data_IF_876103562549
#
_entry.id   IF_876103562549
#
_cell.length_a   1.000
_cell.length_b   1.000
_cell.length_c   1.000
_cell.angle_alpha   90.00
_cell.angle_beta   90.00
_cell.angle_gamma   90.00
#
_symmetry.space_group_name_H-M   'P 1'
#
loop_
_entity.id
_entity.type
_entity.pdbx_description
1 polymer ?
#
# COMPACT_ATOMS: atom_id res chain seq x y z
N UNK A 1 11.41 -16.08 -8.32
CA UNK A 1 11.30 -15.27 -7.09
C UNK A 1 12.08 -14.32 -8.39
N UNK A 2 11.33 -13.40 -8.46
CA UNK A 2 11.89 -11.90 -9.19
C UNK A 2 12.45 -10.94 -8.07
N UNK A 3 13.98 -10.64 -8.12
CA UNK A 3 14.42 -9.42 -7.64
C UNK A 3 14.22 -8.42 -8.85
N UNK A 4 13.05 -7.69 -8.77
CA UNK A 4 12.90 -6.85 -8.77
C UNK A 4 13.89 -5.51 -8.29
N UNK A 5 14.95 -5.30 -9.25
CA UNK A 5 15.83 -4.53 -8.58
C UNK A 5 15.09 -2.60 -8.39
N UNK A 6 14.58 -2.50 -6.95
CA UNK A 6 14.06 -1.20 -6.45
C UNK A 6 14.80 -0.33 -7.52
N UNK A 7 16.04 0.05 -7.67
CA UNK A 7 16.79 1.44 -8.16
C UNK A 7 16.20 1.66 -9.88
N UNK A 8 16.05 0.94 -10.36
CA UNK A 8 15.50 1.01 -11.60
C UNK A 8 14.17 1.74 -12.15
N UNK A 9 13.34 1.77 -10.95
CA UNK A 9 11.69 2.37 -11.22
C UNK A 9 12.13 3.71 -10.95
N UNK A 10 12.56 4.14 -9.69
CA UNK A 10 12.81 5.47 -9.53
C UNK A 10 13.37 6.26 -10.53
N UNK A 11 14.27 5.83 -11.31
CA UNK A 11 15.16 6.38 -12.05
C UNK A 11 14.71 6.88 -13.70
N UNK A 12 13.35 6.25 -13.50
CA UNK A 12 12.32 6.37 -14.80
C UNK A 12 11.00 7.35 -15.14
N UNK A 13 11.16 8.23 -13.61
CA UNK A 13 10.04 9.15 -13.62
C UNK A 13 10.61 10.54 -13.78
N UNK A 14 10.30 11.03 -14.70
CA UNK A 14 10.63 12.82 -14.88
C UNK A 14 9.47 13.57 -14.17
N UNK A 15 9.43 14.75 -13.87
CA UNK A 15 9.17 15.95 -13.13
C UNK A 15 7.53 16.05 -13.64
N UNK A 16 6.97 15.45 -15.04
CA UNK A 16 5.72 15.42 -15.51
C UNK A 16 5.15 14.13 -15.21
N UNK A 17 5.68 13.03 -15.23
CA UNK A 17 5.47 12.08 -14.11
C UNK A 17 4.89 12.32 -12.58
N UNK A 18 5.79 12.63 -12.23
CA UNK A 18 5.59 12.97 -10.49
C UNK A 18 4.57 14.31 -10.15
N UNK A 19 4.16 15.24 -11.37
CA UNK A 19 2.76 15.57 -11.39
C UNK A 19 1.61 15.06 -11.99
N UNK A 20 1.78 14.13 -12.77
CA UNK A 20 0.93 13.26 -12.79
C UNK A 20 0.42 12.49 -11.67
N UNK A 21 1.02 11.85 -10.98
CA UNK A 21 1.14 11.03 -9.36
C UNK A 21 0.40 11.97 -8.38
N UNK A 22 1.03 13.47 -8.75
CA UNK A 22 0.32 14.46 -7.30
C UNK A 22 -1.03 14.42 -7.67
N UNK A 23 -1.98 14.96 -8.90
CA UNK A 23 -3.03 15.44 -9.47
C UNK A 23 -3.97 13.46 -9.23
N UNK A 24 -3.43 12.73 -9.41
CA UNK A 24 -3.76 11.69 -9.35
C UNK A 24 -4.29 11.57 -7.65
N UNK A 25 -3.21 11.44 -6.83
CA UNK A 25 -3.23 11.28 -5.63
C UNK A 25 -4.37 12.44 -5.14
N UNK A 26 -4.38 13.33 -5.50
CA UNK A 26 -5.50 14.89 -4.97
C UNK A 26 -6.82 14.59 -5.42
N UNK A 27 -6.99 14.13 -6.59
CA UNK A 27 -7.44 13.97 -7.96
C UNK A 27 -7.96 12.30 -7.92
N UNK A 28 -8.38 11.23 -7.66
CA UNK A 28 -8.72 10.17 -7.75
C UNK A 28 -9.72 9.81 -8.88
N UNK A 29 -10.59 10.78 -9.20
CA UNK A 29 -11.73 10.43 -10.09
C UNK A 29 -11.05 11.39 -10.95
N UNK A 30 -10.46 11.87 -11.32
CA UNK A 30 -9.38 13.03 -12.25
C UNK A 30 -9.41 12.32 -13.60
N UNK A 31 -10.59 12.83 -14.85
CA UNK A 31 -10.34 12.01 -15.89
C UNK A 31 -9.30 12.11 -16.78
N UNK A 32 -8.67 11.53 -17.98
CA UNK A 32 -7.53 12.11 -18.32
C UNK A 32 -7.86 13.10 -19.45
N UNK A 33 -8.98 13.96 -19.43
CA UNK A 33 -8.57 15.20 -20.32
C UNK A 33 -8.73 16.58 -19.36
N UNK A 34 -9.39 16.30 -18.42
CA UNK A 34 -9.40 17.19 -17.16
C UNK A 34 -7.56 17.03 -16.26
N UNK A 35 -7.13 15.90 -16.28
CA UNK A 35 -5.48 15.66 -15.91
C UNK A 35 -4.53 16.68 -17.25
N UNK A 36 -4.72 16.34 -18.47
CA UNK A 36 -3.95 17.06 -19.03
C UNK A 36 -4.33 18.15 -19.38
N UNK A 37 -5.35 18.94 -19.30
CA UNK A 37 -5.77 20.31 -19.06
C UNK A 37 -5.18 20.92 -17.83
N UNK A 38 -5.01 20.46 -16.71
CA UNK A 38 -4.86 20.99 -15.45
C UNK A 38 -2.93 21.35 -15.47
N UNK A 39 -2.55 20.16 -15.92
CA UNK A 39 -0.69 20.37 -16.46
C UNK A 39 -0.47 20.44 -17.63
N UNK A 40 -1.16 21.25 -18.34
CA UNK A 40 -0.70 22.02 -19.60
C UNK A 40 -0.07 21.09 -20.74
N UNK A 41 -0.67 19.46 -20.57
CA UNK A 41 0.64 18.86 -21.56
C UNK A 41 -0.97 17.85 -22.85
N UNK A 42 -0.59 17.21 -23.56
CA UNK A 42 -1.78 16.76 -24.88
C UNK A 42 -1.94 15.57 -23.98
N UNK A 43 -3.23 15.45 -24.39
CA UNK A 43 -4.23 14.01 -23.83
C UNK A 43 -3.91 12.77 -24.03
N UNK A 44 -2.89 12.58 -25.33
CA UNK A 44 -2.07 11.13 -25.61
C UNK A 44 -1.07 10.98 -24.78
N UNK A 45 -0.03 12.18 -24.30
CA UNK A 45 0.92 12.04 -23.48
C UNK A 45 0.69 12.02 -22.12
N UNK A 46 -0.33 12.67 -21.43
CA UNK A 46 -0.69 12.36 -20.28
C UNK A 46 -1.08 10.57 -20.31
N UNK A 47 -2.39 10.11 -21.07
CA UNK A 47 -2.88 8.57 -21.68
C UNK A 47 -1.70 7.67 -21.59
N UNK A 48 -0.63 8.46 -22.61
CA UNK A 48 0.53 6.77 -22.21
C UNK A 48 1.13 6.93 -21.30
N UNK A 49 1.38 8.17 -20.46
CA UNK A 49 2.19 7.84 -18.92
C UNK A 49 1.49 7.20 -18.06
N UNK A 50 0.16 7.79 -17.86
CA UNK A 50 -0.50 6.63 -17.05
C UNK A 50 -0.34 5.27 -16.79
N UNK A 51 -0.82 5.16 -18.77
CA UNK A 51 -0.54 3.62 -18.96
C UNK A 51 0.95 2.82 -18.74
N UNK A 52 2.10 3.65 -18.54
CA UNK A 52 3.41 3.47 -18.56
C UNK A 52 3.48 2.96 -16.99
N UNK A 53 2.70 4.18 -15.99
CA UNK A 53 3.38 4.20 -14.92
C UNK A 53 2.17 2.78 -13.93
N UNK A 54 1.09 2.84 -14.85
CA UNK A 54 0.44 1.48 -14.10
C UNK A 54 1.04 -0.28 -14.40
N UNK A 55 1.68 0.07 -15.79
CA UNK A 55 2.13 -1.24 -16.12
C UNK A 55 3.79 -1.65 -15.72
N UNK A 56 4.30 -0.47 -14.75
CA UNK A 56 5.53 -0.41 -14.61
C UNK A 56 5.10 -1.01 -12.99
N UNK A 57 4.11 -1.08 -12.02
CA UNK A 57 3.29 -0.94 -10.81
C UNK A 57 3.85 0.25 -10.15
N UNK A 58 3.73 1.06 -10.76
CA UNK A 58 4.66 2.31 -10.18
C UNK A 58 2.92 3.33 -9.28
N UNK A 59 2.07 3.16 -10.01
CA UNK A 59 0.84 3.28 -9.73
C UNK A 59 -0.37 2.19 -10.38
N UNK A 60 -1.21 1.69 -9.19
CA UNK A 60 -2.13 0.97 -8.97
C UNK A 60 -3.49 1.21 -9.75
N UNK A 61 -4.02 0.79 -9.85
CA UNK A 61 -5.69 0.70 -10.11
C UNK A 61 -6.33 0.79 -9.11
N UNK A 62 -6.28 1.51 -8.63
CA UNK A 62 -7.08 1.90 -7.02
C UNK A 62 -8.29 1.86 -6.97
N UNK A 63 -9.24 0.68 -6.77
CA UNK A 63 -9.79 0.92 -6.10
C UNK A 63 -10.97 1.85 -5.46
N UNK A 64 -12.00 2.17 -5.17
CA UNK A 64 -12.64 3.44 -4.63
C UNK A 64 -12.20 2.88 -3.01
N UNK A 65 -11.45 3.90 -2.17
CA UNK A 65 -11.06 3.61 -0.23
C UNK A 65 -12.51 3.51 0.40
N UNK A 66 -12.49 2.08 0.75
CA UNK A 66 -14.08 2.56 1.92
C UNK A 66 -13.34 2.39 3.18
N UNK A 67 -14.36 3.62 3.80
CA UNK A 67 -14.52 3.68 5.19
C UNK A 67 -14.65 2.23 5.95
N UNK A 68 -14.15 1.39 6.57
CA UNK A 68 -13.80 0.56 7.11
C UNK A 68 -15.14 1.09 8.78
N UNK A 69 -15.10 2.09 9.44
CA UNK A 69 -15.97 2.58 10.39
C UNK A 69 -17.23 2.38 9.91
N UNK A 70 -17.51 3.51 8.74
CA UNK A 70 -18.73 3.53 8.28
C UNK A 70 -19.43 2.34 8.03
N UNK A 71 -18.71 0.97 7.74
CA UNK A 71 -19.23 -0.17 7.26
C UNK A 71 -19.33 -1.43 8.31
N UNK A 72 -19.02 -0.79 9.51
CA UNK A 72 -18.78 -1.16 10.92
C UNK A 72 -17.83 -2.33 11.59
N UNK A 73 -16.89 -1.82 10.86
CA UNK A 73 -15.11 -2.37 11.20
C UNK A 73 -14.41 -1.23 12.00
N UNK A 74 -14.72 -0.96 13.39
CA UNK A 74 -14.34 0.15 14.24
C UNK A 74 -13.45 -0.63 14.92
N UNK A 75 -12.87 -1.79 14.82
CA UNK A 75 -11.84 -2.21 15.80
C UNK A 75 -11.07 -2.58 14.55
N UNK A 76 -9.44 -1.85 14.74
CA UNK A 76 -8.34 -2.10 13.90
C UNK A 76 -7.04 -2.66 15.08
N UNK A 77 -6.63 -3.55 14.68
CA UNK A 77 -5.30 -4.51 15.74
C UNK A 77 -4.55 -4.87 14.51
N UNK A 78 -2.97 -4.81 15.17
CA UNK A 78 -1.84 -5.23 14.53
C UNK A 78 -1.63 -6.33 15.16
N UNK A 79 -1.26 -7.12 14.36
CA UNK A 79 -0.90 -8.32 14.89
C UNK A 79 0.37 -9.24 14.28
N UNK A 80 1.39 -9.26 15.04
CA UNK A 80 2.35 -9.80 14.97
C UNK A 80 2.74 -11.49 15.45
N UNK A 81 3.25 -12.33 14.49
CA UNK A 81 3.08 -13.78 14.30
C UNK A 81 4.53 -14.51 14.03
N UNK A 82 4.46 -15.30 15.03
CA UNK A 82 5.54 -16.05 15.07
C UNK A 82 5.50 -17.41 14.31
N UNK A 83 6.02 -17.58 13.32
CA UNK A 83 5.94 -18.81 12.52
C UNK A 83 7.56 -19.67 12.51
N UNK A 84 6.81 -21.24 12.22
CA UNK A 84 8.04 -22.17 11.96
C UNK A 84 8.30 -21.90 10.47
N UNK A 85 9.76 -21.52 10.64
CA UNK A 85 10.34 -21.03 9.01
C UNK A 85 10.03 -21.85 7.94
N UNK A 86 10.01 -23.06 8.09
CA UNK A 86 9.12 -23.84 7.02
C UNK A 86 7.50 -24.06 6.53
N UNK A 87 6.68 -22.97 7.33
CA UNK A 87 5.62 -23.04 7.37
C UNK A 87 5.19 -21.71 6.71
N UNK A 88 5.95 -20.48 6.45
CA UNK A 88 6.25 -19.08 6.00
C UNK A 88 4.97 -18.88 4.70
N UNK A 89 5.19 -19.79 3.81
CA UNK A 89 4.17 -19.23 2.79
C UNK A 89 2.64 -20.01 2.98
N UNK A 90 2.82 -21.15 3.89
CA UNK A 90 1.34 -21.47 4.26
C UNK A 90 0.79 -20.55 5.16
N UNK A 91 1.18 -19.92 5.97
CA UNK A 91 0.51 -19.32 6.88
C UNK A 91 0.38 -17.91 6.30
N UNK A 92 1.06 -17.55 5.21
CA UNK A 92 0.63 -16.54 4.35
C UNK A 92 -0.54 -16.31 3.28
N UNK A 93 -0.39 -17.50 3.12
CA UNK A 93 -1.40 -18.40 2.11
C UNK A 93 -2.67 -18.51 2.52
N UNK A 94 -2.71 -19.01 3.80
CA UNK A 94 -3.87 -19.04 5.11
C UNK A 94 -4.56 -17.48 5.49
N UNK A 95 -3.64 -16.68 6.16
CA UNK A 95 -4.20 -15.47 6.42
C UNK A 95 -4.84 -14.86 5.03
N UNK A 96 -4.29 -15.07 3.96
CA UNK A 96 -5.02 -14.60 2.77
C UNK A 96 -6.54 -14.61 2.71
N UNK A 97 -6.79 -15.95 3.18
CA UNK A 97 -8.48 -16.52 3.08
C UNK A 97 -9.11 -15.86 4.08
N UNK A 98 -8.42 -15.39 5.30
CA UNK A 98 -9.20 -14.66 6.26
C UNK A 98 -9.61 -13.35 5.85
N UNK A 99 -11.19 -12.59 5.50
CA UNK A 99 -11.33 -11.63 5.28
C UNK A 99 -11.21 -10.53 6.16
N UNK A 100 -10.91 -10.53 7.51
CA UNK A 100 -10.46 -9.67 8.00
C UNK A 100 -8.99 -9.13 8.24
N UNK A 101 -8.43 -9.79 7.68
CA UNK A 101 -7.00 -9.49 7.48
C UNK A 101 -6.97 -8.67 5.96
N UNK A 102 -6.21 -7.57 6.25
CA UNK A 102 -6.35 -6.69 5.17
C UNK A 102 -4.99 -6.43 4.73
N UNK A 103 -3.77 -6.62 5.42
CA UNK A 103 -2.20 -6.36 4.35
C UNK A 103 -1.53 -7.61 5.77
N UNK A 104 -0.35 -8.00 4.80
CA UNK A 104 0.69 -8.74 5.52
C UNK A 104 1.68 -8.43 5.24
N UNK A 105 2.95 -8.58 5.79
CA UNK A 105 4.00 -8.71 5.82
C UNK A 105 4.69 -9.01 6.21
N UNK A 106 6.02 -9.65 5.69
CA UNK A 106 6.74 -10.41 6.43
C UNK A 106 7.71 -9.25 7.06
N UNK A 107 8.28 -9.29 7.94
CA UNK A 107 9.24 -8.77 8.77
C UNK A 107 10.73 -9.18 9.57
N UNK A 108 11.26 -8.16 9.71
CA UNK A 108 12.34 -8.44 10.52
C UNK A 108 12.12 -8.17 11.92
N UNK A 109 13.00 -8.73 13.25
CA UNK A 109 13.06 -8.39 14.54
C UNK A 109 11.67 -9.24 15.14
N UNK A 110 11.37 -9.12 15.93
CA UNK A 110 10.19 -9.71 16.71
C UNK A 110 9.13 -10.50 16.34
N UNK A 111 8.93 -11.54 15.70
CA UNK A 111 8.08 -11.89 14.78
C UNK A 111 8.33 -12.22 13.71
N UNK A 112 8.00 -12.86 13.01
CA UNK A 112 7.72 -13.06 11.44
C UNK A 112 7.12 -12.70 10.60
N UNK A 113 6.09 -12.81 11.14
CA UNK A 113 4.93 -11.92 9.80
C UNK A 113 4.33 -10.94 11.12
N UNK A 114 3.72 -9.42 10.31
CA UNK A 114 3.23 -8.82 10.69
C UNK A 114 1.43 -8.66 9.83
N UNK A 115 0.65 -8.65 10.50
CA UNK A 115 -0.90 -8.36 9.66
C UNK A 115 -1.34 -6.96 10.26
N UNK A 116 -2.34 -6.37 9.49
CA UNK A 116 -3.34 -5.36 10.15
C UNK A 116 -4.77 -6.71 9.96
N UNK A 117 -5.19 -6.38 10.89
CA UNK A 117 -7.02 -7.29 11.09
C UNK A 117 -7.68 -6.31 11.49
N UNK A 118 -8.81 -6.13 10.89
CA UNK A 118 -10.13 -5.30 11.15
C UNK A 118 -11.03 -6.17 11.98
N UNK A 119 -11.59 -5.84 12.95
CA UNK A 119 -13.50 -6.44 12.97
C UNK A 119 -14.33 -5.31 13.73
N UNK A 120 -15.52 -6.35 14.06
CA UNK A 120 -16.94 -5.22 14.32
C UNK A 120 -16.61 -4.74 15.83
N UNK A 121 -16.08 -5.22 16.49
CA UNK A 121 -15.69 -5.23 18.31
C UNK A 121 -14.89 -6.61 18.39
N UNK A 122 -14.44 -6.52 19.54
CA UNK A 122 -13.31 -7.22 20.38
C UNK A 122 -13.75 -8.83 20.38
N UNK A 123 -14.87 -9.27 20.48
CA UNK A 123 -15.32 -10.24 20.40
C UNK A 123 -15.16 -10.94 18.94
N UNK A 124 -15.52 -10.41 18.01
CA UNK A 124 -15.48 -10.58 16.14
C UNK A 124 -13.28 -10.46 16.24
N UNK A 125 -12.83 -9.46 16.82
CA UNK A 125 -11.02 -9.89 16.79
C UNK A 125 -11.06 -11.17 17.22
N UNK A 126 -11.24 -11.26 19.05
CA UNK A 126 -11.17 -12.51 19.64
C UNK A 126 -11.06 -13.86 18.15
N UNK A 127 -12.67 -14.14 17.48
CA UNK A 127 -12.82 -15.01 16.87
C UNK A 127 -11.60 -15.10 15.49
N UNK A 128 -11.59 -13.81 14.71
CA UNK A 128 -10.21 -14.11 14.17
C UNK A 128 -9.18 -14.29 14.62
N UNK A 129 -8.45 -13.66 15.43
CA UNK A 129 -7.57 -14.06 16.42
C UNK A 129 -7.07 -15.97 17.01
N UNK A 130 -8.20 -16.27 16.87
CA UNK A 130 -8.38 -17.76 16.93
C UNK A 130 -8.22 -18.65 15.94
N UNK A 131 -8.85 -18.00 14.41
CA UNK A 131 -8.29 -18.60 13.37
C UNK A 131 -7.03 -18.62 13.05
N UNK A 132 -5.88 -17.37 13.42
CA UNK A 132 -4.69 -17.48 13.09
C UNK A 132 -3.85 -18.30 13.70
N UNK A 133 -4.51 -18.26 15.16
CA UNK A 133 -3.92 -19.48 16.10
C UNK A 133 -3.89 -20.75 15.72
N UNK A 134 -5.06 -21.05 14.40
CA UNK A 134 -5.00 -22.63 14.27
C UNK A 134 -4.28 -22.72 13.13
N UNK A 135 -3.64 -21.84 12.23
CA UNK A 135 -3.12 -21.56 11.14
C UNK A 135 -1.66 -22.97 11.19
N UNK A 136 -1.38 -24.08 10.58
CA UNK A 136 -0.22 -24.79 11.15
C UNK A 136 1.13 -24.12 10.30
N UNK A 137 1.83 -23.90 11.89
CA UNK A 137 3.32 -23.46 11.41
C UNK A 137 3.23 -22.29 12.23
N UNK A 138 2.01 -21.60 12.83
CA UNK A 138 1.83 -20.19 13.36
C UNK A 138 1.99 -21.17 14.83
N UNK A 139 3.57 -19.92 15.84
CA UNK A 139 3.54 -20.93 17.01
C UNK A 139 3.31 -19.69 18.15
N UNK A 140 2.90 -18.54 17.97
CA UNK A 140 2.49 -17.58 18.79
C UNK A 140 2.04 -16.30 17.91
N UNK A 141 1.19 -15.49 18.29
CA UNK A 141 1.16 -13.68 18.05
C UNK A 141 1.22 -13.14 19.28
N UNK A 142 1.08 -11.77 19.17
CA UNK A 142 0.99 -10.82 19.98
C UNK A 142 0.48 -9.82 18.81
N UNK A 143 -0.36 -8.82 19.82
CA UNK A 143 -1.83 -8.46 19.13
C UNK A 143 -1.76 -6.63 19.98
N UNK A 144 -1.91 -6.33 19.22
CA UNK A 144 -1.69 -4.47 19.50
C UNK A 144 -3.13 -3.98 18.76
N UNK A 145 -3.80 -3.08 19.70
CA UNK A 145 -4.91 -2.52 19.59
C UNK A 145 -4.73 -1.00 19.18
N UNK A 146 -5.17 -0.37 17.84
CA UNK A 146 -4.98 0.86 17.36
C UNK A 146 -6.54 1.61 18.17
N UNK A 147 -6.01 2.29 19.19
CA UNK A 147 -6.83 2.94 19.48
C UNK A 147 -7.42 4.66 19.44
N UNK A 148 -6.39 4.69 18.05
CA UNK A 148 -6.33 5.91 17.28
C UNK A 148 -5.75 6.46 16.30
N UNK A 149 -6.31 6.57 14.83
CA UNK A 149 -5.17 6.64 13.43
C UNK A 149 -5.29 8.02 13.54
N UNK A 150 -3.98 8.74 14.07
CA UNK A 150 -3.53 10.43 14.09
C UNK A 150 -3.15 10.60 12.18
N UNK A 151 -2.69 9.65 11.68
CA UNK A 151 -2.14 10.09 10.30
C UNK A 151 -2.36 8.72 9.61
N UNK A 152 -3.50 8.84 8.48
CA UNK A 152 -3.59 7.67 7.96
C UNK A 152 -2.33 7.57 6.80
N UNK A 153 -2.59 6.10 6.09
CA UNK A 153 -1.84 5.62 4.83
C UNK A 153 -1.96 6.90 4.12
N UNK A 154 -0.80 7.90 3.40
CA UNK A 154 -0.63 8.65 2.71
C UNK A 154 1.20 8.41 1.87
N UNK A 155 0.63 8.75 0.45
CA UNK A 155 1.76 8.58 -0.38
C UNK A 155 2.29 10.23 -0.69
N UNK A 156 1.34 10.85 -0.68
CA UNK A 156 1.17 12.55 -1.01
C UNK A 156 2.68 13.03 -0.93
N UNK A 157 2.93 13.02 0.62
CA UNK A 157 4.31 13.83 1.46
C UNK A 157 5.11 13.08 0.72
N UNK A 158 5.77 12.50 0.35
CA UNK A 158 6.99 11.62 -0.31
C UNK A 158 6.72 11.84 -1.90
N UNK A 159 5.80 12.16 -2.58
CA UNK A 159 5.50 11.97 -3.86
C UNK A 159 5.95 13.79 -4.19
N UNK A 160 5.58 14.82 -3.23
CA UNK A 160 5.72 15.96 -3.29
C UNK A 160 7.09 16.28 -3.12
N UNK A 161 7.69 15.57 -2.33
CA UNK A 161 9.22 15.89 -1.83
C UNK A 161 9.71 15.51 -3.09
N UNK A 162 9.48 14.19 -3.82
CA UNK A 162 10.04 13.85 -5.10
C UNK A 162 10.51 14.94 -6.05
N UNK A 163 8.95 15.65 -6.34
CA UNK A 163 8.51 16.57 -7.35
C UNK A 163 9.39 17.58 -7.00
N UNK A 164 9.34 17.98 -5.70
CA UNK A 164 10.46 19.32 -5.50
C UNK A 164 12.13 18.94 -5.88
N UNK A 165 12.60 17.89 -5.11
CA UNK A 165 13.84 17.55 -5.44
C UNK A 165 14.16 17.20 -7.23
N UNK A 166 13.06 16.88 -7.69
CA UNK A 166 13.39 16.55 -9.65
C UNK A 166 13.48 17.97 -9.84
N UNK A 167 12.75 19.22 -9.64
CA UNK A 167 12.92 20.37 -10.31
C UNK A 167 14.47 21.41 -9.83
N UNK A 168 15.20 20.65 -8.62
CA UNK A 168 16.85 21.41 -8.05
C UNK A 168 17.73 20.56 -8.93
N UNK A 169 17.43 19.24 -9.86
CA UNK A 169 18.57 19.36 -10.42
C UNK A 169 19.11 19.79 -11.93
N UNK A 170 20.85 20.49 -11.46
CA UNK A 170 20.93 21.00 -12.63
C UNK A 170 21.00 20.16 -13.93
N UNK A 171 20.75 20.73 -14.93
CA UNK A 171 20.57 20.25 -16.13
C UNK A 171 22.52 19.60 -16.66
N UNK A 172 22.88 18.18 -16.15
CA UNK A 172 24.16 17.77 -16.86
C UNK A 172 24.17 18.02 -18.33
N UNK A 173 25.53 18.67 -18.69
CA UNK A 173 25.50 18.89 -19.94
C UNK A 173 25.97 17.75 -20.22
N UNK A 174 25.65 17.61 -21.82
CA UNK A 174 26.05 16.56 -22.83
C UNK A 174 27.66 16.66 -22.96
#
# INVERSE_FOLDING_TARGET
MVLITESDSLNNLDPTDLKILLELIRNPRVQIGELSESLGIARNTAQSRVRRMLRAGILHDGGREIDLGAVGYDVVAFVTIEVTHRELDGVVGALRLLPQVLEVHEISGRGDVWCRVVATDTHNLQAALRQVLRIKGVIRTETVLALHTHIPYRTEPLISRLAQGAGNQPTRPH
#
